data_IF_323686418065
#
_entry.id   IF_323686418065
#
_cell.length_a   1.000
_cell.length_b   1.000
_cell.length_c   1.000
_cell.angle_alpha   90.00
_cell.angle_beta   90.00
_cell.angle_gamma   90.00
#
_symmetry.space_group_name_H-M   'P 1'
#
loop_
_entity.id
_entity.type
_entity.pdbx_description
1 polymer ?
#
# COMPACT_ATOMS: atom_id res chain seq x y z
N UNK A 1 28.55 -0.77 -5.50
CA UNK A 1 27.19 -1.45 -5.72
C UNK A 1 26.96 -1.26 -6.97
N UNK A 2 25.95 -2.03 -7.31
CA UNK A 2 25.17 -2.13 -9.12
C UNK A 2 24.28 -1.35 -8.96
N UNK A 3 24.82 -0.46 -9.93
CA UNK A 3 22.99 0.51 -10.02
C UNK A 3 21.83 -0.30 -10.98
N UNK A 4 21.30 0.31 -11.38
CA UNK A 4 19.47 -0.27 -12.13
C UNK A 4 20.23 0.30 -13.54
N UNK A 5 19.59 -0.67 -14.50
CA UNK A 5 20.23 -0.36 -15.44
C UNK A 5 19.32 0.43 -16.54
N UNK A 6 18.06 0.27 -16.20
CA UNK A 6 16.70 1.52 -16.58
C UNK A 6 16.54 2.59 -15.90
N UNK A 7 17.64 3.02 -14.78
CA UNK A 7 17.68 3.87 -13.99
C UNK A 7 18.55 3.96 -13.09
N UNK A 8 19.97 4.74 -13.18
CA UNK A 8 21.35 5.09 -12.93
C UNK A 8 21.35 5.61 -11.43
N UNK A 9 20.11 6.50 -11.13
CA UNK A 9 19.56 7.13 -9.90
C UNK A 9 19.39 5.72 -8.64
N UNK A 10 18.76 4.75 -9.17
CA UNK A 10 18.72 3.61 -8.24
C UNK A 10 19.87 2.69 -7.93
N UNK A 11 20.04 2.21 -6.96
CA UNK A 11 21.41 1.03 -6.70
C UNK A 11 20.18 -0.10 -6.20
N UNK A 12 20.61 -1.38 -6.38
CA UNK A 12 20.76 -2.54 -6.53
C UNK A 12 21.23 -3.36 -5.25
N UNK A 13 20.35 -4.08 -4.42
CA UNK A 13 20.04 -4.39 -3.34
C UNK A 13 19.75 -6.24 -3.82
N UNK A 14 20.99 -7.06 -3.61
CA UNK A 14 20.81 -8.75 -4.14
C UNK A 14 21.24 -9.77 -2.84
N UNK A 15 21.45 -9.05 -1.75
CA UNK A 15 21.55 -9.96 -0.01
C UNK A 15 20.06 -10.37 -0.22
N UNK A 16 20.30 -11.55 1.07
CA UNK A 16 18.84 -12.12 1.58
C UNK A 16 18.26 -11.44 2.65
N UNK A 17 19.08 -10.36 3.14
CA UNK A 17 18.63 -9.41 4.12
C UNK A 17 18.90 -8.13 3.72
N UNK A 18 18.22 -6.69 4.49
CA UNK A 18 18.19 -5.38 4.73
C UNK A 18 18.42 -5.27 6.02
N UNK A 19 19.87 -4.45 6.19
CA UNK A 19 19.78 -4.29 8.05
C UNK A 19 19.38 -5.22 8.87
N UNK A 20 19.76 -6.46 8.91
CA UNK A 20 19.16 -7.45 9.30
C UNK A 20 17.91 -8.26 9.02
N UNK A 21 17.03 -7.38 8.51
CA UNK A 21 15.45 -8.08 7.76
C UNK A 21 15.40 -9.11 7.08
N UNK A 22 14.78 -9.46 6.49
CA UNK A 22 14.55 -10.43 5.70
C UNK A 22 14.04 -10.11 4.47
N UNK A 23 14.50 -10.52 3.53
CA UNK A 23 13.54 -10.00 2.07
C UNK A 23 13.31 -11.34 0.84
N UNK A 24 12.66 -11.17 0.54
CA UNK A 24 12.50 -12.72 -0.19
C UNK A 24 13.08 -12.21 -1.48
N UNK A 25 14.79 -12.67 -1.43
CA UNK A 25 15.78 -12.67 -2.34
C UNK A 25 15.28 -13.72 -3.55
N UNK A 26 14.42 -14.29 -3.67
CA UNK A 26 13.81 -15.19 -5.02
C UNK A 26 13.04 -14.78 -5.66
N UNK A 27 13.08 -12.91 -5.39
CA UNK A 27 12.17 -11.93 -6.39
C UNK A 27 12.51 -11.01 -6.76
N UNK A 28 14.81 -10.56 -6.40
CA UNK A 28 15.18 -9.34 -6.67
C UNK A 28 15.59 -9.50 -8.06
N UNK A 29 16.17 -8.49 -8.27
CA UNK A 29 16.46 -7.42 -7.26
C UNK A 29 16.29 -6.70 -6.83
N UNK A 30 16.24 -5.88 -5.82
CA UNK A 30 15.74 -4.97 -4.69
C UNK A 30 15.91 -3.25 -5.14
N UNK A 31 15.25 -3.01 -4.90
CA UNK A 31 15.95 -1.32 -5.06
C UNK A 31 16.40 -0.43 -3.70
N UNK A 32 17.38 -0.61 -3.44
CA UNK A 32 17.67 -0.44 -1.88
C UNK A 32 17.40 0.98 -1.68
N UNK A 33 17.01 1.89 -2.07
CA UNK A 33 16.12 3.08 -1.54
C UNK A 33 14.64 3.26 -1.10
N UNK A 34 14.15 2.18 -1.93
CA UNK A 34 12.96 1.80 -2.24
C UNK A 34 12.95 0.66 -0.39
N UNK A 35 13.63 -0.45 -0.13
CA UNK A 35 14.09 -0.84 1.27
C UNK A 35 13.81 -0.09 2.18
N UNK A 36 14.93 1.05 2.53
CA UNK A 36 15.05 2.17 3.14
C UNK A 36 13.76 2.78 3.35
N UNK A 37 13.02 3.25 2.30
CA UNK A 37 11.71 3.96 2.90
C UNK A 37 10.55 3.14 3.35
N UNK A 38 10.66 1.54 2.92
CA UNK A 38 9.55 0.38 3.64
C UNK A 38 10.10 0.56 4.85
N UNK A 39 11.10 0.29 5.43
CA UNK A 39 11.81 0.43 6.68
C UNK A 39 11.08 1.56 7.42
N UNK A 40 11.85 2.79 7.12
CA UNK A 40 11.03 4.41 7.11
C UNK A 40 9.86 4.41 7.80
N UNK A 41 8.97 3.79 7.18
CA UNK A 41 7.66 4.21 7.59
C UNK A 41 7.45 2.86 8.53
N UNK A 42 7.23 1.92 8.02
CA UNK A 42 6.91 0.31 9.26
C UNK A 42 7.24 1.09 10.94
N UNK A 43 8.83 1.71 10.66
CA UNK A 43 9.52 2.42 12.00
C UNK A 43 8.34 3.32 12.65
N UNK A 44 8.07 4.39 11.65
CA UNK A 44 7.37 5.66 11.81
C UNK A 44 5.83 5.29 12.68
N UNK A 45 5.39 4.06 11.75
CA UNK A 45 4.14 3.64 12.29
C UNK A 45 4.55 2.93 13.92
N UNK A 46 5.60 2.68 14.15
CA UNK A 46 5.83 1.73 15.56
C UNK A 46 5.80 2.43 16.63
N UNK A 47 6.88 3.51 16.15
CA UNK A 47 6.76 5.05 17.00
C UNK A 47 5.86 5.90 17.23
N UNK A 48 4.74 6.16 16.39
CA UNK A 48 3.30 6.90 16.69
C UNK A 48 2.51 5.72 17.56
N UNK A 49 2.18 4.08 17.29
CA UNK A 49 1.17 3.55 17.69
C UNK A 49 2.08 2.36 18.41
N UNK A 50 1.82 1.49 19.46
CA UNK A 50 2.07 0.76 19.98
C UNK A 50 1.67 -0.50 19.48
N UNK A 51 0.94 -0.38 18.53
CA UNK A 51 -0.24 -1.65 18.21
C UNK A 51 -0.44 -1.16 16.61
N UNK A 52 0.56 -1.71 15.74
CA UNK A 52 -0.50 -1.27 14.13
C UNK A 52 -0.70 -2.40 13.45
N UNK A 53 -2.26 -2.04 13.00
CA UNK A 53 -2.88 -2.67 11.67
C UNK A 53 -2.03 -2.32 11.07
N UNK A 54 -1.45 -3.29 10.04
CA UNK A 54 -0.93 -3.74 8.34
C UNK A 54 -1.68 -4.44 7.60
N UNK A 55 -2.11 -3.84 6.40
CA UNK A 55 -2.46 -4.63 5.59
C UNK A 55 -1.87 -4.43 4.19
N UNK A 56 -1.89 -5.22 3.13
CA UNK A 56 -1.86 -5.35 1.52
C UNK A 56 -3.37 -5.40 0.72
N UNK A 57 -3.16 -5.05 -0.15
CA UNK A 57 -4.16 -4.85 -1.22
C UNK A 57 -3.38 -4.09 -2.81
N UNK A 58 -4.13 -4.68 -3.88
CA UNK A 58 -2.97 -4.41 -5.53
C UNK A 58 -4.16 -3.86 -5.85
N UNK A 59 -4.66 -2.63 -6.46
CA UNK A 59 -5.02 -1.31 -7.19
C UNK A 59 -5.28 -1.90 -8.94
N UNK A 60 -6.27 -2.55 -9.62
CA UNK A 60 -6.18 -2.79 -10.70
C UNK A 60 -7.03 -2.08 -11.64
N UNK A 61 -6.88 -1.65 -13.06
CA UNK A 61 -7.48 -1.32 -13.76
C UNK A 61 -8.80 -2.04 -14.39
N UNK A 62 -9.75 -1.88 -15.17
CA UNK A 62 -10.41 -2.59 -15.76
C UNK A 62 -10.10 -2.59 -16.89
N UNK A 63 -10.17 -4.23 -16.85
CA UNK A 63 -9.77 -4.84 -18.00
C UNK A 63 -10.29 -4.56 -19.69
N UNK A 64 -11.64 -4.96 -19.28
CA UNK A 64 -12.96 -4.88 -20.34
C UNK A 64 -13.12 -3.19 -20.93
N UNK A 65 -12.42 -2.01 -19.63
CA UNK A 65 -13.10 -0.44 -20.60
C UNK A 65 -11.61 -0.07 -20.40
N UNK A 66 -11.69 0.91 -21.37
CA UNK A 66 -10.53 1.93 -21.99
C UNK A 66 -11.02 3.07 -21.17
N UNK A 67 -9.58 3.52 -20.05
CA UNK A 67 -10.02 4.78 -19.59
C UNK A 67 -9.46 5.99 -20.73
N UNK A 68 -9.40 7.01 -20.09
CA UNK A 68 -9.00 8.60 -20.25
C UNK A 68 -7.28 8.02 -20.01
N UNK A 69 -6.39 8.73 -20.66
CA UNK A 69 -4.76 8.57 -20.52
C UNK A 69 -4.49 8.78 -19.03
N UNK A 70 -5.00 9.93 -18.67
CA UNK A 70 -4.42 10.79 -17.56
C UNK A 70 -4.92 10.18 -16.30
N UNK A 71 -5.62 9.04 -16.32
CA UNK A 71 -6.18 7.82 -15.37
C UNK A 71 -5.02 6.97 -14.90
N UNK A 72 -4.17 6.81 -16.11
CA UNK A 72 -3.16 5.89 -15.88
C UNK A 72 -1.55 6.19 -15.97
N UNK A 73 -1.70 7.62 -15.23
CA UNK A 73 -0.77 7.94 -14.45
C UNK A 73 -1.00 8.18 -13.13
N UNK A 74 0.15 8.54 -12.43
CA UNK A 74 0.58 8.65 -10.48
C UNK A 74 -0.75 9.35 -10.22
N UNK A 75 -1.08 10.56 -10.53
CA UNK A 75 -2.16 11.00 -10.10
C UNK A 75 -3.63 10.36 -9.23
N UNK A 76 -3.74 8.92 -10.22
CA UNK A 76 -4.78 8.17 -9.37
C UNK A 76 -4.31 7.34 -8.54
N UNK A 77 -3.23 7.13 -7.94
CA UNK A 77 -2.87 6.52 -6.58
C UNK A 77 -3.12 7.64 -5.53
N UNK A 78 -2.61 9.05 -6.12
CA UNK A 78 -3.06 10.40 -4.85
C UNK A 78 -4.31 10.43 -4.99
N UNK A 79 -5.14 10.47 -6.20
CA UNK A 79 -6.85 10.66 -5.21
C UNK A 79 -7.24 9.47 -4.40
N UNK A 80 -6.63 8.41 -4.41
CA UNK A 80 -6.95 6.83 -4.11
C UNK A 80 -6.55 7.24 -2.47
N UNK A 81 -5.48 7.83 -2.59
CA UNK A 81 -4.93 7.79 -1.13
C UNK A 81 -5.19 8.74 -0.44
N UNK A 82 -5.97 9.87 -1.23
CA UNK A 82 -6.19 11.14 -0.39
C UNK A 82 -8.12 10.65 -0.12
N UNK A 83 -9.13 10.29 -1.07
CA UNK A 83 -10.15 9.55 -0.86
C UNK A 83 -9.93 8.99 0.32
N UNK A 84 -9.18 7.61 0.49
CA UNK A 84 -9.26 6.63 1.48
C UNK A 84 -8.78 7.15 2.70
N UNK A 85 -8.06 8.43 3.13
CA UNK A 85 -7.51 9.05 3.83
C UNK A 85 -9.03 9.78 5.02
N UNK A 86 -9.38 10.76 3.93
CA UNK A 86 -10.82 11.18 4.44
C UNK A 86 -12.01 10.45 4.54
N UNK A 87 -12.23 9.51 3.90
CA UNK A 87 -12.82 8.06 4.50
C UNK A 87 -12.82 7.99 5.94
N UNK A 88 -11.46 7.15 6.38
CA UNK A 88 -10.82 7.29 7.83
C UNK A 88 -10.72 7.76 8.37
N UNK A 89 -10.59 9.43 8.51
CA UNK A 89 -10.69 10.55 9.10
C UNK A 89 -12.60 10.96 9.37
N UNK A 90 -13.38 10.35 8.41
CA UNK A 90 -14.86 10.58 8.72
C UNK A 90 -15.36 9.26 9.42
N UNK A 91 -14.82 8.70 9.40
CA UNK A 91 -14.89 7.37 10.30
C UNK A 91 -14.77 7.81 11.62
N UNK A 92 -13.74 8.45 11.95
CA UNK A 92 -13.00 8.70 13.12
C UNK A 92 -13.97 9.76 13.97
N UNK A 93 -14.03 10.49 13.24
CA UNK A 93 -15.29 11.59 13.74
C UNK A 93 -16.57 11.28 14.12
N UNK A 94 -17.23 10.62 13.20
CA UNK A 94 -18.46 9.82 13.12
C UNK A 94 -18.57 9.05 14.86
N UNK A 95 -17.31 8.38 15.14
CA UNK A 95 -17.49 7.53 16.06
C UNK A 95 -17.20 8.12 17.04
N UNK A 96 -16.12 9.87 16.92
CA UNK A 96 -15.94 10.22 18.74
C UNK A 96 -17.33 11.05 18.78
N UNK A 97 -18.10 11.70 17.37
CA UNK A 97 -19.84 11.65 18.46
C UNK A 97 -20.57 10.50 19.09
N UNK A 98 -20.18 9.30 18.77
CA UNK A 98 -20.84 8.44 19.55
C UNK A 98 -20.06 8.05 20.95
N UNK A 99 -19.25 8.23 21.00
CA UNK A 99 -17.92 7.25 22.09
C UNK A 99 -17.22 8.79 23.09
N UNK A 100 -17.26 8.38 24.09
CA UNK A 100 -16.37 9.65 24.95
C UNK A 100 -14.76 9.52 24.75
N UNK A 101 -14.11 8.57 24.16
CA UNK A 101 -12.94 8.19 23.60
C UNK A 101 -12.83 7.69 22.40
N UNK A 102 -12.09 8.11 22.05
CA UNK A 102 -11.52 7.48 20.50
C UNK A 102 -10.35 7.66 20.62
N UNK A 103 -9.55 6.16 19.79
CA UNK A 103 -7.99 6.23 19.30
C UNK A 103 -8.22 6.38 17.93
N UNK A 104 -7.52 8.45 17.17
CA UNK A 104 -7.12 8.12 16.09
C UNK A 104 -6.28 7.49 15.35
N UNK A 105 -6.04 7.51 14.18
CA UNK A 105 -4.99 7.19 13.33
C UNK A 105 -5.07 7.87 11.96
N UNK A 106 -3.50 7.36 11.46
CA UNK A 106 -2.91 8.61 10.49
C UNK A 106 -2.95 7.39 9.33
N UNK A 107 -3.00 7.57 8.28
CA UNK A 107 -3.09 6.63 7.25
C UNK A 107 -1.33 6.42 6.94
N UNK A 108 -0.67 5.84 7.01
CA UNK A 108 0.66 5.40 6.85
C UNK A 108 0.64 4.23 5.75
N UNK A 109 1.43 4.60 4.42
CA UNK A 109 1.56 3.77 3.12
C UNK A 109 2.76 3.97 2.79
N UNK A 110 3.11 2.78 1.65
CA UNK A 110 4.15 2.20 0.74
C UNK A 110 3.28 1.60 -0.33
N UNK A 111 3.63 2.59 -1.57
CA UNK A 111 2.98 1.90 -2.65
C UNK A 111 3.79 1.59 -3.81
N UNK A 112 4.01 1.05 -4.67
CA UNK A 112 4.44 0.00 -6.10
C UNK A 112 3.40 0.18 -7.26
N UNK A 113 4.37 0.60 -8.20
CA UNK A 113 4.03 0.39 -9.91
C UNK A 113 4.45 -0.62 -10.55
N UNK A 114 3.64 -1.01 -11.37
CA UNK A 114 3.62 -2.17 -11.58
C UNK A 114 3.34 -2.11 -13.26
N UNK A 115 3.50 -2.62 -14.69
CA UNK A 115 2.70 -2.90 -15.85
C UNK A 115 2.37 -4.38 -15.74
N UNK A 116 0.99 -4.41 -16.04
CA UNK A 116 1.17 -5.67 -16.40
C UNK A 116 0.57 -6.76 -17.58
N UNK A 117 0.82 -7.86 -17.53
CA UNK A 117 0.94 -8.06 -18.82
C UNK A 117 0.26 -7.77 -20.06
N UNK A 118 -0.71 -7.34 -20.26
CA UNK A 118 -1.59 -6.35 -20.97
C UNK A 118 -0.99 -5.32 -21.27
N UNK A 119 0.05 -4.45 -20.27
CA UNK A 119 0.29 -2.76 -20.29
C UNK A 119 -0.31 -2.10 -19.75
N UNK A 120 -1.44 -2.30 -19.22
CA UNK A 120 -2.01 -1.57 -18.12
C UNK A 120 -1.20 -1.46 -16.68
N UNK A 121 -1.56 -0.55 -16.49
CA UNK A 121 -0.66 -0.19 -14.63
C UNK A 121 -1.33 -1.21 -13.26
N UNK A 122 -0.52 -1.60 -12.89
CA UNK A 122 -1.28 -1.76 -11.06
C UNK A 122 -0.60 -1.33 -10.05
N UNK A 123 -1.41 -1.13 -8.97
CA UNK A 123 -0.77 -0.69 -7.35
C UNK A 123 -0.42 -2.04 -6.71
N UNK A 124 0.46 -2.12 -6.27
CA UNK A 124 0.40 -2.55 -4.88
C UNK A 124 0.55 -1.70 -3.61
N UNK A 125 -0.37 -2.06 -2.67
CA UNK A 125 -0.27 -1.02 -2.12
C UNK A 125 -0.11 -1.80 -0.53
N UNK A 126 0.82 -1.36 0.62
CA UNK A 126 1.26 -1.48 2.04
C UNK A 126 0.53 -0.39 2.55
N UNK A 127 -0.50 -0.82 3.81
CA UNK A 127 -1.32 0.35 4.72
C UNK A 127 -0.91 0.10 6.10
N UNK A 128 -0.47 1.19 6.93
CA UNK A 128 -0.56 0.83 8.65
C UNK A 128 -1.59 1.65 8.71
N UNK A 129 -2.36 1.32 9.77
CA UNK A 129 -2.74 1.96 10.75
C UNK A 129 -3.07 1.77 12.37
N UNK A 130 -3.29 2.69 13.21
CA UNK A 130 -3.39 2.43 15.14
C UNK A 130 -4.33 1.45 14.84
N UNK A 131 -3.99 0.01 15.74
CA UNK A 131 -4.67 -1.15 15.67
C UNK A 131 -5.70 -0.73 16.92
N UNK A 132 -5.64 -0.17 17.73
CA UNK A 132 -6.62 0.34 18.28
C UNK A 132 -7.87 1.37 18.20
N UNK A 133 -7.70 1.54 16.42
CA UNK A 133 -8.71 2.11 15.98
C UNK A 133 -9.87 1.26 14.63
N UNK A 134 -8.29 0.11 14.09
CA UNK A 134 -8.83 -0.28 13.15
C UNK A 134 -8.24 -1.64 13.17
N UNK A 135 -8.69 -2.90 13.31
CA UNK A 135 -7.63 -4.42 13.38
C UNK A 135 -8.09 -5.19 12.11
N UNK A 136 -9.32 -5.04 11.73
CA UNK A 136 -9.59 -5.66 10.05
C UNK A 136 -10.07 -5.03 9.05
N UNK A 137 -9.84 -6.16 7.87
CA UNK A 137 -10.76 -5.32 6.41
C UNK A 137 -11.84 -5.32 6.68
N UNK A 138 -13.04 -5.94 7.30
CA UNK A 138 -14.03 -6.52 7.96
C UNK A 138 -14.64 -7.52 6.69
N UNK A 139 -16.19 -7.59 6.54
CA UNK A 139 -16.65 -8.51 5.44
C UNK A 139 -16.11 -8.25 3.40
N UNK A 140 -15.72 -9.01 3.26
CA UNK A 140 -15.58 -8.52 1.39
C UNK A 140 -17.20 -8.72 0.89
N UNK A 141 -18.15 -8.12 1.28
CA UNK A 141 -19.38 -7.59 0.52
C UNK A 141 -19.94 -5.85 0.61
N UNK A 142 -19.81 -5.56 -0.62
CA UNK A 142 -20.19 -4.62 -0.74
C UNK A 142 -21.13 -3.71 -0.09
N UNK A 143 -21.41 -2.38 0.38
CA UNK A 143 -22.45 -1.66 1.46
C UNK A 143 -22.08 -1.77 2.48
N UNK A 144 -21.23 -2.67 3.09
CA UNK A 144 -20.91 -2.55 4.17
C UNK A 144 -20.01 -1.08 5.26
N UNK A 145 -20.11 -1.09 5.98
CA UNK A 145 -19.09 -0.07 6.82
C UNK A 145 -18.01 -0.54 7.48
N UNK A 146 -17.20 -0.73 6.39
CA UNK A 146 -15.42 -1.99 6.87
C UNK A 146 -14.83 -0.91 5.76
N UNK A 147 -13.78 -1.70 6.45
CA UNK A 147 -12.04 -0.97 5.49
C UNK A 147 -12.33 -1.54 4.13
N UNK A 148 -12.62 -2.53 3.86
CA UNK A 148 -12.72 -2.91 2.23
C UNK A 148 -13.50 -2.29 1.52
N UNK A 149 -14.90 -1.83 1.73
CA UNK A 149 -15.24 -1.19 1.24
C UNK A 149 -15.32 0.41 1.07
N UNK A 150 -14.67 0.75 1.99
CA UNK A 150 -13.75 2.51 2.14
C UNK A 150 -12.43 2.18 0.84
N UNK A 151 -12.06 1.20 0.93
CA UNK A 151 -11.08 0.78 -0.03
C UNK A 151 -11.94 0.88 -1.51
N UNK A 152 -12.94 -0.06 -1.96
CA UNK A 152 -13.15 0.24 -3.04
C UNK A 152 -13.92 0.91 -3.51
N UNK A 153 -14.54 2.21 -2.35
CA UNK A 153 -14.86 2.97 -2.74
C UNK A 153 -13.99 4.28 -3.11
N UNK A 154 -12.72 4.23 -2.67
CA UNK A 154 -12.16 5.48 -2.60
C UNK A 154 -11.15 5.00 -3.99
N UNK A 155 -10.74 3.94 -4.38
CA UNK A 155 -10.69 3.35 -5.82
C UNK A 155 -11.53 3.88 -7.30
N UNK A 156 -12.68 3.75 -6.65
CA UNK A 156 -13.80 3.99 -7.82
C UNK A 156 -14.14 5.08 -8.36
N UNK A 157 -13.91 6.19 -6.77
CA UNK A 157 -13.42 7.89 -6.74
C UNK A 157 -11.95 8.28 -7.69
N UNK A 158 -11.38 7.72 -7.39
CA UNK A 158 -10.19 7.67 -8.45
C UNK A 158 -9.84 7.66 -9.93
N UNK A 159 -11.09 6.69 -9.92
CA UNK A 159 -11.06 6.18 -11.47
C UNK A 159 -12.24 6.82 -12.13
N UNK A 160 -13.39 7.59 -11.48
CA UNK A 160 -14.68 8.02 -11.65
C UNK A 160 -15.25 6.79 -11.98
N UNK A 161 -15.18 5.86 -11.52
CA UNK A 161 -15.71 4.94 -11.74
C UNK A 161 -16.86 4.31 -10.40
N UNK A 162 -18.42 3.97 -11.02
CA UNK A 162 -19.27 3.59 -9.85
C UNK A 162 -18.81 2.55 -9.65
N UNK A 163 -19.48 2.34 -8.04
CA UNK A 163 -19.37 1.16 -6.89
C UNK A 163 -19.78 -0.90 -7.90
N UNK A 164 -20.29 -0.67 -8.61
CA UNK A 164 -20.38 -1.67 -9.58
C UNK A 164 -19.39 -2.11 -10.62
N UNK A 165 -18.90 -1.16 -11.35
CA UNK A 165 -17.59 -1.06 -12.06
C UNK A 165 -16.38 -1.35 -11.72
N UNK A 166 -16.40 -0.89 -10.07
CA UNK A 166 -14.96 -0.80 -9.35
C UNK A 166 -15.27 -2.50 -9.09
N UNK A 167 -16.20 -4.06 -9.05
CA UNK A 167 -16.00 -4.78 -8.23
C UNK A 167 -14.67 -5.37 -9.35
N UNK A 168 -13.86 -5.96 -7.67
CA UNK A 168 -12.75 -6.80 -8.23
C UNK A 168 -11.44 -6.29 -8.53
N UNK A 169 -11.80 -5.06 -8.65
CA UNK A 169 -10.67 -4.11 -8.81
C UNK A 169 -9.80 -3.57 -7.93
N UNK A 170 -10.28 -3.53 -7.05
CA UNK A 170 -9.25 -3.92 -5.48
C UNK A 170 -9.22 -5.61 -4.97
N UNK A 171 -8.28 -5.94 -5.16
CA UNK A 171 -7.49 -6.94 -4.86
C UNK A 171 -6.75 -7.46 -4.27
N UNK A 172 -7.07 -8.41 -2.88
CA UNK A 172 -6.94 -8.52 -1.60
C UNK A 172 -6.09 -9.80 -1.42
N UNK A 173 -4.66 -9.76 -1.29
CA UNK A 173 -3.62 -11.10 -1.69
C UNK A 173 -3.88 -11.72 -0.86
N UNK A 174 -3.13 -13.26 -0.72
CA UNK A 174 -3.22 -14.28 0.36
C UNK A 174 -2.36 -13.67 1.93
N UNK A 175 -2.86 -13.85 3.02
CA UNK A 175 -1.86 -13.55 3.83
C UNK A 175 -1.45 -11.91 3.95
N UNK A 176 -2.90 -11.04 3.53
CA UNK A 176 -3.05 -9.65 3.37
C UNK A 176 -2.64 -8.57 4.50
N UNK A 177 -2.93 -9.30 5.84
CA UNK A 177 -3.03 -8.96 7.07
C UNK A 177 -1.52 -8.73 8.53
N UNK A 178 -1.76 -7.67 8.58
CA UNK A 178 -0.51 -8.38 9.99
C UNK A 178 -1.01 -7.35 11.22
N UNK A 179 -0.82 -8.18 12.13
CA UNK A 179 -0.27 -6.82 13.22
C UNK A 179 0.82 -7.34 14.41
N UNK A 180 1.08 -5.79 14.43
CA UNK A 180 2.60 -5.51 14.46
C UNK A 180 2.24 -5.00 16.47
N UNK A 181 3.33 -5.34 17.11
CA UNK A 181 3.26 -4.62 18.47
C UNK A 181 4.98 -4.03 18.60
N UNK A 182 4.95 -3.33 19.10
CA UNK A 182 6.29 -2.11 19.19
C UNK A 182 7.31 -3.25 19.77
N UNK A 183 7.02 -4.32 20.43
CA UNK A 183 8.01 -4.73 21.12
C UNK A 183 8.11 -5.96 20.45
N UNK A 184 7.57 -6.32 19.31
CA UNK A 184 7.75 -7.85 18.96
C UNK A 184 8.32 -8.03 17.42
N UNK A 185 9.08 -8.23 17.56
CA UNK A 185 10.23 -7.79 16.51
C UNK A 185 9.39 -9.27 15.44
N UNK A 186 8.92 -10.30 15.92
CA UNK A 186 8.52 -11.64 14.99
C UNK A 186 7.66 -11.34 13.72
N UNK A 187 6.15 -10.47 14.23
CA UNK A 187 5.45 -9.94 13.45
C UNK A 187 5.99 -8.62 12.68
N UNK A 188 7.11 -7.77 12.90
CA UNK A 188 7.59 -6.87 12.14
C UNK A 188 8.43 -7.47 10.86
N UNK A 189 9.16 -8.81 11.36
CA UNK A 189 9.96 -8.90 10.17
C UNK A 189 9.29 -9.87 9.20
N UNK A 190 7.69 -10.66 9.80
CA UNK A 190 6.98 -11.26 8.61
C UNK A 190 6.72 -10.24 8.00
N UNK A 191 6.48 -8.84 8.26
CA UNK A 191 6.03 -7.99 7.74
C UNK A 191 6.47 -7.25 6.75
N UNK A 192 8.22 -7.01 6.79
CA UNK A 192 8.75 -6.56 6.24
C UNK A 192 9.02 -7.56 5.19
N UNK A 193 9.13 -8.66 5.35
CA UNK A 193 9.61 -9.93 4.73
C UNK A 193 8.46 -10.35 3.35
N UNK A 194 7.15 -9.61 3.60
CA UNK A 194 6.47 -9.65 2.66
C UNK A 194 6.42 -8.64 2.01
N UNK A 195 6.50 -7.41 2.46
CA UNK A 195 6.11 -5.56 2.03
C UNK A 195 7.54 -5.97 0.87
N UNK A 196 8.77 -6.85 0.96
CA UNK A 196 10.05 -6.38 0.76
C UNK A 196 9.68 -6.45 -1.26
N UNK A 197 8.46 -7.24 -1.43
CA UNK A 197 8.22 -7.41 -2.67
C UNK A 197 7.83 -6.02 -3.45
N UNK A 198 7.28 -5.33 -2.95
CA UNK A 198 7.07 -3.59 -2.99
C UNK A 198 8.12 -3.14 -3.97
N UNK A 199 9.43 -3.48 -3.20
CA UNK A 199 10.80 -2.90 -3.47
C UNK A 199 11.62 -4.02 -4.63
N UNK A 200 10.83 -4.95 -4.94
CA UNK A 200 11.52 -5.58 -6.35
C UNK A 200 11.80 -4.67 -7.37
N UNK A 201 13.40 -4.78 -8.32
CA UNK A 201 13.28 -4.16 -9.56
C UNK A 201 12.24 -4.45 -10.63
N UNK A 202 12.04 -5.71 -10.44
CA UNK A 202 11.26 -6.41 -11.64
C UNK A 202 10.19 -5.59 -11.90
N UNK A 203 9.38 -5.89 -13.12
CA UNK A 203 7.88 -5.47 -13.71
C UNK A 203 7.89 -3.85 -13.55
N UNK A 204 8.47 -3.10 -12.77
CA UNK A 204 8.62 -1.67 -12.60
C UNK A 204 9.03 -1.05 -14.02
N UNK A 205 7.59 -0.22 -14.21
CA UNK A 205 8.41 0.67 -15.81
C UNK A 205 9.30 1.30 -15.24
N UNK A 206 10.13 2.25 -16.11
CA UNK A 206 11.16 3.12 -15.71
C UNK A 206 11.42 4.34 -17.17
N UNK A 207 11.59 5.27 -17.32
CA UNK A 207 11.18 5.96 -18.53
C UNK A 207 10.34 6.70 -18.76
N UNK A 208 8.81 6.20 -18.49
CA UNK A 208 7.57 6.36 -18.70
C UNK A 208 7.06 8.04 -17.76
N UNK A 209 7.91 8.73 -17.37
CA UNK A 209 8.11 9.80 -16.48
C UNK A 209 7.17 9.90 -15.44
N UNK A 210 6.49 8.10 -15.12
CA UNK A 210 6.06 7.97 -13.84
C UNK A 210 6.96 7.18 -12.40
N UNK A 211 6.42 7.57 -11.46
CA UNK A 211 7.85 7.08 -10.31
C UNK A 211 7.08 5.58 -9.95
N UNK A 212 7.78 4.85 -10.20
CA UNK A 212 7.38 3.59 -9.67
C UNK A 212 6.96 3.33 -8.43
N UNK A 213 7.18 4.02 -7.70
CA UNK A 213 7.23 3.62 -6.08
C UNK A 213 6.77 5.15 -4.92
N UNK A 214 5.86 5.26 -4.43
CA UNK A 214 5.86 6.20 -3.30
C UNK A 214 5.43 5.91 -1.72
N UNK A 215 5.19 6.40 -1.16
CA UNK A 215 5.29 6.42 0.33
C UNK A 215 4.88 7.71 1.16
N UNK A 216 4.04 7.42 1.99
CA UNK A 216 3.95 8.37 3.28
C UNK A 216 5.56 8.62 4.04
N UNK A 217 5.47 10.61 4.21
CA UNK A 217 6.55 10.87 4.33
C UNK A 217 6.51 11.76 6.06
N UNK A 218 5.37 11.77 6.12
CA UNK A 218 4.78 12.27 7.60
C UNK A 218 3.69 11.39 8.61
#
# INVERSE_FOLDING_TARGET
MKRHPGNSNLTLCREDHYRGQPIQVSKGPFVRSYLRCLDSVVCRALDEYSRVFAFRCDLRFPAAIELPDYLYTNEVIGRFLESFKAKIKHNRLKAGISRRYIHNTKVRYVWARELGCLGKPHYHVLILLNRDAFTAFGKFELGRENIFNRLVEAWGSALRLSPDECNGLVHIPANPTYHLDRDDEREQRELFFRASYLCKAATKAYGDGQHGFGYSRS
#
